data_IF_010572440209
#
_entry.id   IF_010572440209
#
_cell.length_a   1.000
_cell.length_b   1.000
_cell.length_c   1.000
_cell.angle_alpha   90.00
_cell.angle_beta   90.00
_cell.angle_gamma   90.00
#
_symmetry.space_group_name_H-M   'P 1'
#
loop_
_entity.id
_entity.type
_entity.pdbx_description
1 polymer ?
#
# COMPACT_ATOMS: atom_id res chain seq x y z
N UNK A 1 8.32 6.42 -32.33
CA UNK A 1 7.00 6.71 -30.78
C UNK A 1 8.49 5.49 -29.58
N UNK A 2 8.49 6.01 -29.30
CA UNK A 2 9.90 5.37 -28.65
C UNK A 2 9.15 4.74 -27.27
N UNK A 3 9.86 3.61 -26.99
CA UNK A 3 8.79 3.17 -26.39
C UNK A 3 9.96 2.39 -24.92
N UNK A 4 10.21 3.47 -23.83
CA UNK A 4 10.89 3.84 -22.67
C UNK A 4 10.41 2.31 -21.99
N UNK A 5 11.15 0.82 -21.60
CA UNK A 5 10.64 0.25 -20.71
C UNK A 5 10.70 1.03 -19.34
N UNK A 6 9.56 0.39 -18.96
CA UNK A 6 8.85 0.89 -17.71
C UNK A 6 10.32 0.48 -16.34
N UNK A 7 10.10 1.13 -15.65
CA UNK A 7 10.94 0.67 -14.21
C UNK A 7 10.86 -0.52 -13.72
N UNK A 8 11.33 -1.40 -12.72
CA UNK A 8 11.17 -3.01 -12.61
C UNK A 8 10.40 -2.58 -11.68
N UNK A 9 10.22 -1.84 -11.14
CA UNK A 9 8.65 -1.43 -10.32
C UNK A 9 7.14 -1.31 -10.47
N UNK A 10 7.51 -0.09 -12.04
CA UNK A 10 6.83 -0.35 -12.68
C UNK A 10 5.95 -1.70 -13.59
N UNK A 11 7.21 -2.46 -13.85
CA UNK A 11 6.98 -3.72 -14.86
C UNK A 11 6.09 -4.60 -13.59
N UNK A 12 6.25 -4.86 -12.03
CA UNK A 12 5.61 -5.52 -11.77
C UNK A 12 4.67 -5.47 -10.93
N UNK A 13 4.27 -4.45 -10.96
CA UNK A 13 2.96 -3.50 -10.86
C UNK A 13 2.07 -3.83 -12.03
N UNK A 14 2.65 -3.70 -13.19
CA UNK A 14 1.61 -4.26 -14.44
C UNK A 14 1.41 -5.47 -14.48
N UNK A 15 2.43 -6.72 -14.12
CA UNK A 15 2.46 -7.68 -13.83
C UNK A 15 1.39 -8.21 -12.21
N UNK A 16 1.35 -7.63 -11.74
CA UNK A 16 0.35 -7.81 -10.59
C UNK A 16 -1.21 -7.33 -10.88
N UNK A 17 -1.16 -6.06 -11.87
CA UNK A 17 -2.34 -5.49 -12.32
C UNK A 17 -2.91 -6.58 -13.51
N UNK A 18 -2.24 -6.78 -14.42
CA UNK A 18 -2.49 -7.57 -15.75
C UNK A 18 -2.34 -9.25 -16.03
N UNK A 19 -1.53 -9.82 -14.87
CA UNK A 19 -1.20 -11.35 -15.30
C UNK A 19 -1.01 -12.27 -13.88
N UNK A 20 -0.88 -11.61 -12.64
CA UNK A 20 -0.55 -12.50 -11.80
C UNK A 20 -2.29 -12.59 -10.94
N UNK A 21 -2.00 -13.82 -10.18
CA UNK A 21 -3.34 -14.78 -9.95
C UNK A 21 -3.39 -13.53 -7.94
N UNK A 22 -2.76 -12.16 -7.86
CA UNK A 22 -3.29 -11.43 -6.89
C UNK A 22 -3.91 -10.23 -7.60
N UNK A 23 -4.06 -10.34 -8.37
CA UNK A 23 -4.91 -9.23 -8.93
C UNK A 23 -6.63 -8.86 -7.84
N UNK A 24 -6.59 -9.89 -7.77
CA UNK A 24 -8.21 -10.03 -6.98
C UNK A 24 -7.94 -9.36 -5.62
N UNK A 25 -6.70 -10.48 -4.92
CA UNK A 25 -6.94 -9.91 -4.29
C UNK A 25 -6.72 -8.37 -3.08
N UNK A 26 -5.36 -8.28 -4.12
CA UNK A 26 -4.86 -6.61 -3.82
C UNK A 26 -6.08 -5.87 -4.02
N UNK A 27 -6.51 -5.82 -5.04
CA UNK A 27 -7.71 -4.57 -5.87
C UNK A 27 -8.88 -4.75 -4.52
N UNK A 28 -9.01 -6.07 -4.17
CA UNK A 28 -10.26 -6.15 -2.99
C UNK A 28 -10.14 -5.24 -1.70
N UNK A 29 -8.64 -5.11 -1.46
CA UNK A 29 -8.03 -4.31 -0.21
C UNK A 29 -8.42 -3.07 -0.70
N UNK A 30 -7.63 -2.45 -2.17
CA UNK A 30 -8.03 -1.15 -2.73
C UNK A 30 -8.86 -0.39 -2.66
N UNK A 31 -9.97 -1.13 -3.27
CA UNK A 31 -11.29 -0.58 -3.42
C UNK A 31 -12.42 0.03 -1.96
N UNK A 32 -11.90 -0.85 -1.07
CA UNK A 32 -12.86 -0.57 0.26
C UNK A 32 -11.68 0.55 0.94
N UNK A 33 -10.53 0.44 0.75
CA UNK A 33 -9.65 1.66 1.39
C UNK A 33 -9.60 3.09 0.92
N UNK A 34 -10.12 3.17 -0.77
CA UNK A 34 -10.73 4.29 -1.70
C UNK A 34 -11.74 4.73 -0.87
N UNK A 35 -12.42 3.73 -0.81
CA UNK A 35 -14.12 3.99 0.07
C UNK A 35 -13.92 4.27 1.56
N UNK A 36 -12.88 4.22 2.25
CA UNK A 36 -12.73 4.58 3.60
C UNK A 36 -12.98 6.38 3.34
N UNK A 37 -11.65 6.58 2.64
CA UNK A 37 -11.07 7.50 2.49
C UNK A 37 -12.39 8.77 2.12
N UNK A 38 -12.79 8.05 1.33
CA UNK A 38 -14.46 8.94 0.58
C UNK A 38 -15.04 9.24 1.97
N UNK A 39 -15.63 8.18 3.11
CA UNK A 39 -16.39 8.68 4.11
C UNK A 39 -15.36 9.38 4.77
N UNK A 40 -14.51 8.97 5.10
CA UNK A 40 -13.72 9.97 6.17
C UNK A 40 -13.54 11.56 5.53
N UNK A 41 -13.33 11.56 4.34
CA UNK A 41 -13.23 13.05 3.91
C UNK A 41 -14.94 14.09 3.83
N UNK A 42 -16.16 12.92 3.47
CA UNK A 42 -16.96 13.18 4.24
C UNK A 42 -17.17 13.51 5.50
N UNK A 43 -16.88 12.97 6.39
CA UNK A 43 -17.34 13.21 7.96
C UNK A 43 -16.42 14.04 8.30
N UNK A 44 -15.14 14.65 7.99
CA UNK A 44 -14.28 15.83 8.59
C UNK A 44 -14.82 17.30 7.84
N UNK A 45 -15.74 16.72 6.53
CA UNK A 45 -16.71 17.85 6.23
C UNK A 45 -17.55 18.47 6.38
N UNK A 46 -18.74 17.05 6.70
CA UNK A 46 -19.88 17.53 7.49
C UNK A 46 -19.69 18.14 8.55
N UNK A 47 -18.67 17.64 9.84
CA UNK A 47 -18.26 17.97 11.23
C UNK A 47 -17.32 19.26 11.29
N UNK A 48 -17.13 19.63 10.15
CA UNK A 48 -17.03 21.76 9.50
C UNK A 48 -18.47 22.52 9.46
N UNK A 49 -19.04 21.67 8.81
CA UNK A 49 -20.64 22.17 8.46
C UNK A 49 -21.09 22.66 10.05
N UNK A 50 -21.15 24.50 10.11
CA UNK A 50 -21.94 24.58 11.35
C UNK A 50 -23.33 24.02 11.85
N UNK A 51 -24.24 23.67 10.59
CA UNK A 51 -25.43 23.53 10.74
C UNK A 51 -25.34 21.83 10.64
N UNK A 52 -24.08 21.14 10.68
CA UNK A 52 -24.40 19.96 11.02
C UNK A 52 -25.26 19.08 11.74
N UNK A 53 -26.11 18.59 11.52
CA UNK A 53 -27.12 17.40 12.23
C UNK A 53 -26.39 16.36 12.68
N UNK A 54 -26.28 16.18 13.93
CA UNK A 54 -25.82 15.30 14.74
C UNK A 54 -25.98 13.48 14.50
N UNK A 55 -27.02 13.41 14.50
CA UNK A 55 -27.14 12.60 13.57
C UNK A 55 -26.58 12.25 12.30
N UNK A 56 -26.52 12.97 10.88
CA UNK A 56 -25.83 12.55 9.58
C UNK A 56 -24.49 13.17 10.01
N UNK A 57 -23.88 13.12 11.03
CA UNK A 57 -22.30 13.25 11.53
C UNK A 57 -22.65 11.54 12.02
N UNK A 58 -23.32 11.59 12.60
CA UNK A 58 -23.12 9.48 13.23
C UNK A 58 -23.47 8.81 11.88
N UNK A 59 -24.21 8.92 11.41
CA UNK A 59 -24.38 7.97 10.49
C UNK A 59 -23.62 7.97 9.59
N UNK A 60 -22.77 9.01 9.03
CA UNK A 60 -21.13 9.17 8.70
C UNK A 60 -20.22 8.78 9.11
N UNK A 61 -20.18 8.86 10.47
CA UNK A 61 -19.01 8.17 11.07
C UNK A 61 -19.10 6.67 10.97
N UNK A 62 -20.67 6.28 11.12
CA UNK A 62 -20.94 4.62 11.15
C UNK A 62 -20.68 4.32 9.45
N UNK A 63 -20.45 4.92 8.49
CA UNK A 63 -20.10 4.27 7.33
C UNK A 63 -18.54 4.57 7.06
N UNK A 64 -18.05 5.56 7.58
CA UNK A 64 -16.65 5.25 7.63
C UNK A 64 -16.29 3.98 8.46
N UNK A 65 -16.29 4.12 9.37
CA UNK A 65 -16.52 2.40 10.83
C UNK A 65 -16.36 1.11 9.85
N UNK A 66 -17.42 1.12 9.05
CA UNK A 66 -18.07 0.31 8.19
C UNK A 66 -17.00 -0.16 7.16
N UNK A 67 -16.53 0.73 6.30
CA UNK A 67 -15.73 0.98 5.45
C UNK A 67 -14.23 0.65 5.89
N UNK A 68 -14.00 0.43 7.32
CA UNK A 68 -13.14 0.16 7.88
C UNK A 68 -12.98 -0.93 8.10
N UNK A 69 -13.87 -1.41 8.80
CA UNK A 69 -14.34 -3.11 8.67
C UNK A 69 -14.26 -4.07 7.39
N UNK A 70 -14.33 -3.72 5.91
CA UNK A 70 -14.14 -4.12 4.52
C UNK A 70 -12.83 -4.42 4.26
N UNK A 71 -12.25 -3.43 4.51
CA UNK A 71 -10.40 -3.13 4.65
C UNK A 71 -9.97 -4.22 5.40
N UNK A 72 -10.32 -4.63 6.37
CA UNK A 72 -9.48 -5.85 7.51
C UNK A 72 -10.35 -7.12 6.63
N UNK A 73 -11.64 -7.37 6.30
CA UNK A 73 -12.21 -8.31 5.84
C UNK A 73 -11.56 -9.16 4.81
N UNK A 74 -10.81 -7.93 3.97
CA UNK A 74 -9.97 -8.54 2.36
C UNK A 74 -8.29 -8.30 2.81
N UNK A 75 -7.67 -8.15 4.28
CA UNK A 75 -6.72 -8.58 4.44
C UNK A 75 -6.87 -9.72 4.84
N UNK A 76 -7.90 -9.76 5.57
CA UNK A 76 -8.34 -11.47 6.18
C UNK A 76 -8.02 -12.54 4.88
N UNK A 77 -8.64 -12.09 4.18
CA UNK A 77 -9.32 -12.91 2.68
C UNK A 77 -7.82 -13.10 2.09
N UNK A 78 -7.16 -12.14 1.85
CA UNK A 78 -5.23 -11.85 0.88
C UNK A 78 -4.81 -12.71 1.79
N UNK A 79 -4.44 -12.87 3.56
CA UNK A 79 -3.79 -13.23 4.31
C UNK A 79 -4.14 -14.96 4.00
N UNK A 80 -5.56 -15.67 4.32
CA UNK A 80 -5.79 -16.88 4.12
C UNK A 80 -5.84 -17.83 2.60
N UNK A 81 -5.63 -16.65 1.85
CA UNK A 81 -4.98 -16.91 0.32
C UNK A 81 -3.48 -17.04 -0.03
N UNK A 82 -3.30 -16.47 0.56
CA UNK A 82 -1.40 -16.57 0.62
C UNK A 82 -1.29 -17.67 1.63
N UNK A 83 -1.98 -18.01 2.86
CA UNK A 83 -1.39 -19.28 3.35
C UNK A 83 -2.48 -20.51 2.78
N UNK A 84 -3.29 -20.40 2.28
CA UNK A 84 -4.08 -21.96 1.36
C UNK A 84 -3.29 -22.06 0.11
N UNK A 85 -2.76 -21.20 -1.10
CA UNK A 85 -1.80 -21.36 -2.03
C UNK A 85 -0.20 -21.63 -1.75
N UNK A 86 0.29 -21.39 -0.51
CA UNK A 86 1.64 -21.31 0.04
C UNK A 86 2.48 -20.92 -0.69
N UNK A 87 2.18 -19.35 -1.10
CA UNK A 87 2.82 -18.68 -1.91
C UNK A 87 3.28 -17.27 -0.52
N UNK A 88 4.41 -16.70 -1.64
CA UNK A 88 4.75 -15.17 -1.01
C UNK A 88 4.08 -14.10 -0.46
N UNK A 89 4.17 -13.42 0.58
CA UNK A 89 3.47 -12.29 1.00
C UNK A 89 3.96 -11.23 0.10
N UNK A 90 3.07 -10.62 -0.65
CA UNK A 90 2.63 -9.35 -1.30
C UNK A 90 2.86 -8.25 -1.02
N UNK A 91 2.89 -7.50 0.45
CA UNK A 91 2.39 -6.93 1.36
C UNK A 91 3.13 -5.62 1.12
N UNK A 92 4.35 -5.41 0.32
CA UNK A 92 4.64 -4.20 0.01
C UNK A 92 4.48 -3.89 -1.15
N UNK A 93 3.51 -4.50 -1.93
CA UNK A 93 2.71 -4.40 -3.32
C UNK A 93 1.41 -3.56 -2.65
N UNK A 94 1.01 -4.30 -1.64
CA UNK A 94 -0.41 -3.79 -1.72
C UNK A 94 0.04 -2.25 -1.34
N UNK A 95 0.97 -2.28 -0.24
CA UNK A 95 1.68 -0.70 0.52
C UNK A 95 1.40 0.08 -0.76
N UNK A 96 2.91 -0.17 -1.86
CA UNK A 96 2.40 0.62 -3.12
C UNK A 96 1.79 1.24 -4.07
N UNK A 97 0.67 0.07 -4.38
CA UNK A 97 -0.48 0.11 -5.12
C UNK A 97 -1.41 1.76 -4.23
N UNK A 98 -1.35 1.17 -2.76
CA UNK A 98 -2.26 2.10 -2.17
C UNK A 98 -1.66 3.41 -2.20
N UNK A 99 -0.13 3.41 -1.94
CA UNK A 99 0.48 5.12 -2.20
C UNK A 99 0.23 5.70 -3.66
N UNK A 100 -0.04 4.76 -4.51
CA UNK A 100 -0.25 5.03 -5.66
C UNK A 100 -1.28 6.06 -6.22
N UNK A 101 -2.73 5.33 -5.67
CA UNK A 101 -4.18 6.01 -5.68
C UNK A 101 -4.01 6.95 -4.64
N UNK A 102 -3.28 7.07 -3.59
CA UNK A 102 -3.27 8.90 -3.26
C UNK A 102 -2.11 9.57 -3.24
N UNK A 103 -2.61 10.89 -2.97
CA UNK A 103 -1.56 11.53 -3.36
C UNK A 103 -0.69 11.98 -1.84
N UNK A 104 0.94 11.75 -2.42
CA UNK A 104 1.59 11.79 -1.09
C UNK A 104 1.68 12.57 0.18
N UNK A 105 0.71 13.49 -0.13
CA UNK A 105 0.25 14.59 0.80
C UNK A 105 -0.83 14.39 1.59
N UNK A 106 -1.36 13.44 1.35
CA UNK A 106 -3.23 13.25 1.71
C UNK A 106 -2.75 12.66 2.94
N UNK A 107 -2.90 13.06 4.01
CA UNK A 107 -3.16 12.60 5.76
C UNK A 107 -3.98 11.78 5.51
N UNK A 108 -5.10 11.83 5.40
CA UNK A 108 -5.97 10.55 5.71
C UNK A 108 -5.58 9.57 4.46
N UNK A 109 -4.97 9.66 3.40
CA UNK A 109 -4.29 8.09 2.43
C UNK A 109 -3.44 7.93 3.04
N UNK A 110 -3.01 8.60 3.72
CA UNK A 110 -1.44 8.14 4.71
C UNK A 110 -1.76 7.55 5.85
N UNK A 111 -2.74 8.10 6.47
CA UNK A 111 -3.61 6.98 7.83
C UNK A 111 -3.92 5.85 7.74
N UNK A 112 -4.67 5.93 6.36
CA UNK A 112 -5.23 3.88 5.83
C UNK A 112 -4.35 3.49 5.42
N UNK A 113 -3.46 4.00 4.30
CA UNK A 113 -1.65 2.83 4.37
C UNK A 113 -1.37 2.46 5.32
N UNK A 114 -0.95 3.45 6.51
CA UNK A 114 -0.67 3.12 8.06
C UNK A 114 -1.12 1.88 8.86
N UNK A 115 -2.39 2.00 8.90
CA UNK A 115 -3.81 1.18 9.16
C UNK A 115 -3.25 -0.39 8.30
N UNK A 116 -3.34 -0.01 6.95
CA UNK A 116 -2.79 -1.70 6.63
C UNK A 116 -2.48 -1.99 6.95
N UNK A 117 -0.71 -1.16 6.74
CA UNK A 117 0.48 -1.92 7.17
C UNK A 117 0.89 -2.08 8.51
N UNK A 118 0.06 -1.29 9.35
CA UNK A 118 -0.30 -2.07 10.44
C UNK A 118 -0.77 -3.32 11.23
N UNK A 119 -2.09 -3.68 10.12
CA UNK A 119 -2.93 -4.61 9.68
C UNK A 119 -2.10 -6.15 9.43
N UNK A 120 -1.49 -5.95 8.33
CA UNK A 120 -1.23 -6.92 7.47
C UNK A 120 0.27 -7.85 8.56
N UNK A 121 1.12 -6.71 9.08
CA UNK A 121 2.25 -7.34 10.26
C UNK A 121 1.62 -7.71 11.47
N UNK A 122 0.10 -7.04 11.98
CA UNK A 122 -0.93 -7.92 13.02
C UNK A 122 -0.85 -9.29 12.39
N UNK A 123 -1.78 -9.76 11.53
CA UNK A 123 -2.15 -10.81 11.25
C UNK A 123 -1.25 -12.16 11.13
N UNK A 124 -0.02 -11.70 9.88
CA UNK A 124 1.39 -12.72 10.06
C UNK A 124 1.99 -12.34 11.43
N UNK A 125 2.07 -12.08 12.45
CA UNK A 125 2.58 -11.86 13.61
C UNK A 125 1.99 -13.08 14.82
N UNK A 126 0.35 -13.02 14.36
CA UNK A 126 -0.55 -13.39 15.33
C UNK A 126 -1.02 -15.08 14.86
N UNK A 127 -0.99 -15.04 13.70
CA UNK A 127 -2.01 -16.25 12.87
C UNK A 127 -0.49 -17.35 12.08
N UNK A 128 1.06 -16.66 12.46
CA UNK A 128 1.99 -17.41 11.24
C UNK A 128 1.33 -18.55 10.60
N UNK A 129 1.12 -19.01 9.34
CA UNK A 129 0.72 -20.14 8.69
C UNK A 129 -0.52 -20.75 8.32
N UNK A 130 -1.30 -20.06 9.38
CA UNK A 130 -2.85 -20.60 10.03
C UNK A 130 -3.75 -20.20 8.79
N UNK A 131 -4.73 -20.47 8.22
CA UNK A 131 -5.59 -20.27 7.78
C UNK A 131 -6.69 -19.33 8.61
N UNK A 132 -7.47 -18.05 8.22
CA UNK A 132 -8.36 -17.45 9.52
C UNK A 132 -9.21 -16.92 8.81
N UNK A 133 -10.54 -16.38 9.36
CA UNK A 133 -11.64 -16.15 8.90
C UNK A 133 -11.81 -14.45 9.79
N UNK A 134 -12.97 -13.61 9.53
CA UNK A 134 -13.12 -12.70 10.28
C UNK A 134 -13.49 -13.28 11.45
N UNK A 135 -13.99 -14.02 11.51
CA UNK A 135 -14.28 -14.58 13.47
C UNK A 135 -13.12 -14.82 14.02
N UNK A 136 -12.29 -15.21 13.67
CA UNK A 136 -10.88 -15.87 14.07
C UNK A 136 -10.10 -14.03 15.44
N UNK A 137 -10.34 -13.20 14.08
CA UNK A 137 -9.94 -11.71 14.59
C UNK A 137 -11.20 -11.06 15.58
N UNK A 138 -10.49 -11.25 17.03
CA UNK A 138 -11.48 -10.59 17.83
C UNK A 138 -11.50 -9.12 17.53
N UNK A 139 -12.44 -8.78 16.46
CA UNK A 139 -12.45 -6.82 16.10
C UNK A 139 -11.61 -6.81 14.97
N UNK A 140 -12.64 -5.44 14.60
CA UNK A 140 -11.67 -4.91 13.50
C UNK A 140 -10.68 -3.76 14.02
N UNK A 141 -10.19 -3.92 14.86
CA UNK A 141 -8.94 -3.09 15.95
C UNK A 141 -8.36 -3.25 16.18
N UNK A 142 -6.83 -2.62 15.89
CA UNK A 142 -5.42 -2.27 16.35
C UNK A 142 -4.91 -2.33 17.80
N UNK A 143 -6.31 -2.15 18.89
CA UNK A 143 -6.46 -1.84 20.25
C UNK A 143 -6.24 0.24 19.98
N UNK A 144 -5.52 -0.07 21.08
CA UNK A 144 -5.55 1.40 21.80
C UNK A 144 -4.47 2.86 20.38
N UNK A 145 -3.78 1.78 19.41
CA UNK A 145 -3.09 2.74 18.32
C UNK A 145 -3.37 2.50 16.90
N UNK A 146 -4.92 1.79 16.91
CA UNK A 146 -5.43 2.05 15.47
C UNK A 146 -5.36 3.44 14.85
N UNK A 147 -4.64 3.74 14.16
CA UNK A 147 -4.45 5.16 13.47
C UNK A 147 -5.99 5.34 12.92
N UNK A 148 -6.76 4.76 12.67
CA UNK A 148 -7.79 4.93 11.39
C UNK A 148 -8.89 5.27 12.57
N UNK A 149 -9.06 4.22 13.40
CA UNK A 149 -10.00 4.26 14.79
C UNK A 149 -9.91 6.17 15.39
N UNK A 150 -8.66 6.48 15.80
CA UNK A 150 -8.21 7.05 16.25
C UNK A 150 -8.73 8.74 15.36
N UNK A 151 -8.58 8.00 14.04
CA UNK A 151 -9.23 9.70 12.88
C UNK A 151 -10.46 9.80 12.95
N UNK A 152 -11.23 8.29 12.94
CA UNK A 152 -12.46 8.77 12.90
C UNK A 152 -13.31 8.55 14.26
N UNK A 153 -12.61 8.76 15.02
CA UNK A 153 -13.39 8.73 17.00
C UNK A 153 -13.08 10.27 17.14
N UNK A 154 -11.36 10.42 16.55
CA UNK A 154 -11.11 11.55 17.16
C UNK A 154 -11.63 13.35 16.41
N UNK A 155 -12.27 12.82 15.17
CA UNK A 155 -12.65 13.92 14.82
C UNK A 155 -14.35 14.33 15.20
N UNK A 156 -14.42 13.11 16.17
CA UNK A 156 -15.99 13.52 17.58
C UNK A 156 -15.19 14.10 18.86
N UNK A 157 -14.27 14.89 18.84
CA UNK A 157 -13.82 15.52 19.69
C UNK A 157 -14.31 17.04 19.60
N UNK A 158 -15.34 17.42 20.12
CA UNK A 158 -15.64 19.40 20.74
C UNK A 158 -14.83 20.02 19.94
N UNK A 159 -16.19 20.77 18.94
CA UNK A 159 -15.75 22.58 19.13
C UNK A 159 -15.98 22.97 21.04
N UNK A 160 -14.57 23.22 21.02
CA UNK A 160 -14.28 24.75 21.68
C UNK A 160 -12.55 24.14 22.38
N UNK A 161 -12.20 25.29 22.34
CA UNK A 161 -10.70 25.42 22.96
C UNK A 161 -9.30 24.19 21.93
N UNK A 162 -8.98 25.10 21.01
CA UNK A 162 -7.56 25.31 20.44
C UNK A 162 -7.46 27.09 20.01
N UNK A 163 -6.79 26.99 21.23
CA UNK A 163 -5.85 28.56 21.48
C UNK A 163 -5.07 28.57 20.62
N UNK A 164 -5.03 29.41 19.74
CA UNK A 164 -4.03 29.74 18.67
C UNK A 164 -2.98 29.83 18.95
N UNK A 165 -1.65 29.64 18.81
CA UNK A 165 -0.19 30.29 18.88
C UNK A 165 -0.28 31.50 17.48
N UNK A 166 -0.32 32.52 17.63
CA UNK A 166 0.08 33.29 16.85
C UNK A 166 1.41 33.05 15.75
N UNK A 167 1.90 32.97 14.77
CA UNK A 167 3.35 32.84 14.28
C UNK A 167 3.92 33.44 15.02
N UNK A 168 5.64 33.37 14.92
CA UNK A 168 6.56 34.00 15.10
C UNK A 168 7.02 33.83 14.11
N UNK A 169 7.95 34.73 13.57
CA UNK A 169 9.17 34.92 12.73
C UNK A 169 10.56 34.33 12.01
N UNK A 170 10.64 33.91 11.20
CA UNK A 170 11.96 34.26 10.22
C UNK A 170 13.23 33.30 10.81
N UNK A 171 13.29 32.68 9.50
CA UNK A 171 14.85 32.48 8.99
C UNK A 171 15.79 31.34 9.78
N UNK A 172 16.35 30.42 8.62
CA UNK A 172 17.32 30.28 7.97
C UNK A 172 17.25 29.31 6.89
N UNK A 173 17.88 29.76 5.99
CA UNK A 173 17.77 29.23 4.77
C UNK A 173 19.05 27.81 4.75
N UNK A 174 19.11 26.52 3.77
CA UNK A 174 20.25 26.03 3.60
C UNK A 174 19.90 25.52 2.19
N UNK A 175 20.62 26.15 1.22
CA UNK A 175 20.69 25.60 0.02
C UNK A 175 21.79 24.58 -0.24
N UNK A 176 21.23 23.66 -0.35
CA UNK A 176 22.06 22.27 -1.12
C UNK A 176 22.23 22.46 -2.49
N UNK A 177 23.24 22.42 -3.33
CA UNK A 177 24.03 22.25 -4.38
C UNK A 177 23.83 20.54 -4.73
N UNK A 178 22.91 20.55 -6.25
CA UNK A 178 22.99 19.18 -6.68
C UNK A 178 24.42 18.97 -7.70
N UNK A 179 25.50 18.12 -6.99
CA UNK A 179 26.76 18.05 -7.90
C UNK A 179 26.61 17.38 -9.20
N UNK A 180 26.86 17.52 -10.67
CA UNK A 180 25.99 16.52 -11.48
C UNK A 180 26.99 15.31 -11.67
N UNK A 181 27.92 15.04 -10.83
CA UNK A 181 29.18 14.14 -11.04
C UNK A 181 28.65 12.86 -9.90
N UNK A 182 27.41 12.78 -9.75
CA UNK A 182 26.75 12.04 -8.87
C UNK A 182 25.81 10.73 -10.01
N UNK A 183 25.14 11.57 -10.76
CA UNK A 183 24.60 10.93 -11.73
C UNK A 183 25.35 10.08 -13.16
N UNK A 184 26.67 11.14 -13.35
CA UNK A 184 27.55 10.32 -13.83
C UNK A 184 28.11 8.78 -13.60
N UNK A 185 28.32 9.22 -12.00
CA UNK A 185 28.82 7.35 -11.80
C UNK A 185 27.82 6.32 -10.96
N UNK A 186 26.23 7.05 -11.04
CA UNK A 186 25.22 5.64 -10.82
C UNK A 186 25.32 5.39 -12.71
N UNK A 187 25.21 6.24 -13.24
CA UNK A 187 24.63 5.56 -14.72
C UNK A 187 25.74 4.48 -15.18
N UNK A 188 27.46 4.64 -15.08
CA UNK A 188 27.58 3.90 -15.48
C UNK A 188 27.81 2.36 -14.75
N UNK A 189 27.68 2.81 -13.43
CA UNK A 189 27.38 1.24 -12.45
C UNK A 189 26.23 0.45 -13.02
N UNK A 190 25.27 1.17 -13.36
CA UNK A 190 24.11 0.25 -13.55
C UNK A 190 23.81 -0.17 -15.26
N UNK A 191 25.05 0.64 -16.18
CA UNK A 191 24.67 -0.20 -17.60
C UNK A 191 26.42 -1.58 -17.21
N UNK A 192 26.99 -1.54 -16.41
CA UNK A 192 27.78 -2.54 -15.98
C UNK A 192 27.34 -3.56 -15.35
N UNK A 193 26.22 -3.46 -14.52
CA UNK A 193 25.55 -4.58 -14.32
C UNK A 193 24.22 -4.93 -14.88
N UNK A 194 23.53 -4.12 -15.61
CA UNK A 194 22.68 -4.73 -16.96
C UNK A 194 23.43 -5.55 -17.71
N UNK A 195 25.03 -5.24 -18.47
CA UNK A 195 26.04 -6.18 -18.77
C UNK A 195 25.67 -7.55 -18.46
N UNK A 196 26.24 -7.65 -17.20
CA UNK A 196 26.57 -9.12 -16.84
C UNK A 196 25.18 -9.59 -16.26
N UNK A 197 24.39 -9.16 -16.06
CA UNK A 197 22.75 -9.74 -15.98
C UNK A 197 22.38 -10.41 -17.26
N UNK A 198 22.78 -9.62 -18.66
CA UNK A 198 22.65 -10.68 -20.14
C UNK A 198 23.50 -11.23 -20.13
N UNK A 199 24.70 -11.28 -19.78
CA UNK A 199 25.51 -12.42 -20.15
C UNK A 199 25.47 -13.65 -19.51
N UNK A 200 24.77 -13.99 -17.96
CA UNK A 200 24.34 -14.52 -17.41
C UNK A 200 22.87 -15.58 -17.66
N UNK A 201 22.18 -14.52 -18.25
CA UNK A 201 21.12 -15.15 -18.83
C UNK A 201 21.11 -15.38 -20.39
N UNK A 202 21.84 -14.96 -20.70
CA UNK A 202 22.20 -15.99 -22.52
C UNK A 202 23.29 -16.92 -21.92
N UNK A 203 23.96 -17.18 -20.98
CA UNK A 203 24.62 -18.61 -20.85
C UNK A 203 23.69 -19.27 -20.19
N UNK A 204 22.30 -18.84 -19.51
CA UNK A 204 21.37 -19.69 -18.77
C UNK A 204 20.69 -20.48 -20.13
N UNK A 205 20.19 -19.42 -21.09
CA UNK A 205 19.33 -20.03 -22.19
C UNK A 205 20.50 -20.72 -23.12
N UNK A 206 21.46 -20.37 -23.15
CA UNK A 206 22.52 -21.41 -23.74
C UNK A 206 22.52 -22.90 -23.00
N UNK A 207 22.66 -23.39 -22.04
CA UNK A 207 22.10 -24.78 -21.50
C UNK A 207 21.03 -25.09 -21.54
N UNK A 208 19.52 -24.44 -21.25
CA UNK A 208 18.25 -24.68 -21.62
C UNK A 208 19.15 -25.28 -22.86
N UNK A 209 19.27 -24.39 -24.14
CA UNK A 209 18.81 -25.19 -25.41
C UNK A 209 19.75 -26.18 -25.92
N UNK A 210 20.81 -26.70 -25.24
CA UNK A 210 21.92 -27.70 -25.30
C UNK A 210 20.62 -28.70 -24.45
N UNK A 211 20.27 -28.60 -23.65
CA UNK A 211 19.29 -29.40 -22.86
C UNK A 211 18.25 -30.09 -23.57
N UNK A 212 17.55 -29.51 -24.21
CA UNK A 212 16.86 -29.68 -25.51
C UNK A 212 17.01 -30.49 -26.55
N UNK A 213 18.19 -30.12 -27.02
CA UNK A 213 18.75 -30.91 -28.20
C UNK A 213 18.71 -32.12 -27.87
N UNK A 214 19.21 -32.51 -26.89
CA UNK A 214 19.68 -33.92 -26.45
C UNK A 214 18.57 -34.79 -26.18
N UNK A 215 17.80 -34.10 -25.81
CA UNK A 215 16.58 -35.08 -25.46
C UNK A 215 15.54 -35.48 -26.26
N UNK A 216 16.08 -34.94 -27.72
CA UNK A 216 14.88 -34.76 -28.87
C UNK A 216 15.55 -36.48 -29.83
N UNK A 217 16.90 -36.88 -29.27
CA UNK A 217 17.03 -38.13 -30.24
C UNK A 217 17.20 -39.34 -29.38
N UNK A 218 16.40 -39.37 -28.46
CA UNK A 218 16.25 -40.87 -27.22
C UNK A 218 15.32 -41.36 -27.47
N UNK A 219 14.30 -41.02 -28.57
CA UNK A 219 13.26 -41.88 -28.96
C UNK A 219 12.78 -42.67 -30.51
#
# INVERSE_FOLDING_TARGET
>A
MDRHPLPEADYFTISCYFGGPFIRPIRWIISPAIQCIIEIKKLIEERRNPNADSQVIEDQKARALKSKGLIVSWIIEYYSEVVDKKIDFYDDVVVQALRSEYESDDNIGQTVTRFVVMFLKHIRTHFKGKRITVYDVQGFNLGPFDPLLILINGSASDSSDIIHPSPSPENQAFSHVESPGFYVTLTVSMTILVLLSLLLISKRMRRRNEVSILGNNLT
#
